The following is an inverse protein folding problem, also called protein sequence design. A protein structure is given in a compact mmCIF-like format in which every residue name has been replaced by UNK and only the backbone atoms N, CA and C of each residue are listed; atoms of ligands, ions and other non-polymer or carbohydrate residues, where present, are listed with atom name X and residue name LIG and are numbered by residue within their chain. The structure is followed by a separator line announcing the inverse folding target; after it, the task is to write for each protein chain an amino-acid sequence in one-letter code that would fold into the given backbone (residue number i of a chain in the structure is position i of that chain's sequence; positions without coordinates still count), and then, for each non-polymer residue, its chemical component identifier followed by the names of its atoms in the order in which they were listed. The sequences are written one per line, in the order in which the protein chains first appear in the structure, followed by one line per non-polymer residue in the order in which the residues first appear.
data_IF_012965369347
#
_entry.id   IF_012965369347
#
_cell.length_a   1.000
_cell.length_b   1.000
_cell.length_c   1.000
_cell.angle_alpha   90.00
_cell.angle_beta   90.00
_cell.angle_gamma   90.00
#
_symmetry.space_group_name_H-M   'P 1'
#
loop_
_entity.id
_entity.type
_entity.pdbx_description
1 polymer ?
#
# COMPACT_ATOMS: atom_id res chain seq x y z
N UNK A 1 -29.92 0.61 1.36
CA UNK A 1 -28.93 -0.31 1.28
C UNK A 1 -27.49 -0.19 1.49
N UNK A 2 -26.74 -1.16 2.33
CA UNK A 2 -25.50 -0.73 2.88
C UNK A 2 -24.24 -0.70 1.52
N UNK A 3 -23.67 0.81 1.31
CA UNK A 3 -22.62 0.54 0.74
C UNK A 3 -21.51 -0.36 1.28
N UNK A 4 -21.62 -1.40 0.05
CA UNK A 4 -20.34 -2.39 0.72
C UNK A 4 -18.74 -1.55 0.73
N UNK A 5 -18.07 -1.83 1.50
CA UNK A 5 -16.64 -0.45 1.55
C UNK A 5 -15.97 -1.72 0.54
N UNK A 6 -15.41 -0.90 -0.80
CA UNK A 6 -14.67 -1.17 -1.71
C UNK A 6 -13.49 -1.64 -1.24
N UNK A 7 -12.44 -2.19 -2.16
CA UNK A 7 -10.90 -2.81 -1.74
C UNK A 7 -10.23 -1.58 -1.16
N UNK A 8 -10.45 -0.20 -1.77
CA UNK A 8 -9.43 0.25 -1.48
C UNK A 8 -10.26 1.61 -0.20
N UNK A 9 -11.25 1.08 0.32
CA UNK A 9 -12.08 1.88 1.54
C UNK A 9 -11.36 0.95 2.78
N UNK A 10 -11.12 -0.19 2.70
CA UNK A 10 -10.59 -1.07 3.73
C UNK A 10 -9.36 -0.93 3.55
N UNK A 11 -7.96 -0.56 2.49
CA UNK A 11 -7.12 -0.24 2.59
C UNK A 11 -6.87 1.11 3.45
N UNK A 12 -7.85 1.67 3.10
CA UNK A 12 -7.77 3.22 3.86
C UNK A 12 -8.42 3.18 5.14
N UNK A 13 -9.14 2.85 5.58
CA UNK A 13 -9.43 2.40 7.14
C UNK A 13 -8.28 1.77 7.33
N UNK A 14 -7.75 0.78 7.26
CA UNK A 14 -6.75 0.02 7.89
C UNK A 14 -5.57 0.95 7.95
N UNK A 15 -4.76 1.63 6.94
CA UNK A 15 -3.85 2.01 6.73
C UNK A 15 -3.70 3.76 7.71
N UNK A 16 -4.85 4.52 7.98
CA UNK A 16 -4.93 5.20 8.49
C UNK A 16 -5.18 5.24 10.44
N UNK A 17 -5.27 4.00 10.67
CA UNK A 17 -5.48 4.08 11.73
C UNK A 17 -4.20 3.81 13.10
N UNK A 18 -3.14 3.37 12.06
CA UNK A 18 -1.68 3.45 13.06
C UNK A 18 -0.62 4.03 12.04
N UNK A 19 0.73 3.34 11.85
CA UNK A 19 1.74 3.65 10.88
C UNK A 19 1.91 2.17 10.71
N UNK A 20 1.67 1.98 9.35
CA UNK A 20 1.37 0.61 8.76
C UNK A 20 2.90 0.78 7.69
N UNK A 21 3.57 -0.75 7.50
CA UNK A 21 4.79 -0.72 6.16
C UNK A 21 3.82 -1.82 5.33
N UNK A 22 4.42 -1.44 4.01
CA UNK A 22 4.24 -2.23 3.02
C UNK A 22 4.94 -2.86 1.92
N UNK A 23 5.41 -4.15 1.90
CA UNK A 23 6.06 -4.76 1.43
C UNK A 23 5.12 -5.08 -0.15
N UNK A 24 6.11 -4.90 -1.46
CA UNK A 24 6.11 -5.12 -2.86
C UNK A 24 6.83 -5.97 -3.15
N UNK A 25 6.33 -7.80 -3.69
CA UNK A 25 7.40 -8.48 -3.75
C UNK A 25 7.26 -8.75 -5.45
N UNK A 26 8.68 -8.67 -5.90
CA UNK A 26 8.62 -8.55 -7.66
C UNK A 26 9.18 -10.04 -8.01
N UNK A 27 8.84 -10.50 -9.33
CA UNK A 27 9.51 -11.48 -10.01
C UNK A 27 10.04 -11.01 -11.26
N UNK A 28 11.01 -10.88 -11.95
CA UNK A 28 11.34 -10.16 -13.57
C UNK A 28 10.86 -11.65 -14.46
N UNK A 29 10.70 -11.82 -15.63
CA UNK A 29 10.42 -12.28 -16.58
C UNK A 29 11.63 -13.40 -16.31
N UNK A 30 13.00 -13.33 -16.11
CA UNK A 30 14.08 -14.34 -15.67
C UNK A 30 13.86 -14.74 -15.11
N UNK A 31 12.84 -14.45 -13.55
CA UNK A 31 12.60 -15.27 -12.39
C UNK A 31 13.91 -14.68 -11.44
N UNK A 32 13.95 -13.39 -11.76
CA UNK A 32 14.98 -12.82 -10.47
C UNK A 32 13.47 -12.27 -9.40
N UNK A 33 13.98 -12.76 -8.24
CA UNK A 33 13.26 -12.05 -7.22
C UNK A 33 13.55 -10.81 -6.31
N UNK A 34 13.30 -9.82 -6.40
CA UNK A 34 13.03 -8.64 -5.76
C UNK A 34 12.00 -7.68 -4.77
N UNK A 35 12.31 -6.91 -3.91
CA UNK A 35 11.23 -6.66 -2.89
C UNK A 35 11.61 -5.51 -3.07
N UNK A 36 10.46 -4.33 -2.44
CA UNK A 36 10.19 -2.82 -1.97
C UNK A 36 10.13 -2.97 -0.55
N UNK A 37 10.29 -2.48 0.46
CA UNK A 37 9.56 -2.60 1.47
C UNK A 37 9.55 -0.35 1.91
N UNK A 38 8.48 0.09 2.27
CA UNK A 38 8.39 1.19 3.01
C UNK A 38 7.48 0.91 4.49
N UNK A 39 8.61 1.52 5.02
CA UNK A 39 7.95 1.77 6.55
C UNK A 39 7.28 2.17 7.17
N UNK A 40 6.59 3.79 6.20
CA UNK A 40 5.34 4.35 6.67
C UNK A 40 4.63 4.37 5.20
N UNK A 41 3.07 3.66 5.24
CA UNK A 41 2.76 3.94 4.30
C UNK A 41 1.28 4.04 4.46
N UNK A 42 0.31 4.52 3.90
CA UNK A 42 -0.80 5.18 3.81
C UNK A 42 -1.71 5.33 2.75
N UNK A 43 -2.94 5.41 2.43
CA UNK A 43 -3.40 6.23 1.33
C UNK A 43 -4.90 6.73 2.05
N UNK A 44 -5.45 8.34 1.07
CA UNK A 44 -6.15 9.04 1.75
C UNK A 44 -7.67 8.44 1.40
N UNK A 45 -8.24 8.98 1.50
CA UNK A 45 -9.66 8.77 1.23
C UNK A 45 -10.20 9.04 -0.73
N UNK A 46 -11.45 8.71 -0.75
CA UNK A 46 -12.45 8.78 -1.83
C UNK A 46 -11.89 10.00 -2.53
N UNK A 47 -12.49 11.29 -1.65
CA UNK A 47 -12.68 11.86 -2.15
C UNK A 47 -10.54 13.15 -2.75
N UNK A 48 -10.04 12.50 -1.88
CA UNK A 48 -8.82 12.53 -2.47
C UNK A 48 -8.00 11.48 -3.56
N UNK A 49 -9.00 10.26 -4.00
CA UNK A 49 -9.07 9.45 -5.26
C UNK A 49 -8.01 8.58 -4.63
N UNK A 50 -7.75 7.81 -2.96
CA UNK A 50 -6.95 7.38 -2.66
C UNK A 50 -5.52 7.63 -3.16
N UNK A 51 -5.48 8.67 -2.73
CA UNK A 51 -3.89 9.01 -3.04
C UNK A 51 -3.01 8.42 -2.43
N UNK A 52 -1.66 7.93 -2.99
CA UNK A 52 -0.90 6.75 -2.08
C UNK A 52 -0.11 7.63 -1.39
N UNK A 53 0.73 7.45 -0.26
CA UNK A 53 1.80 8.15 0.59
C UNK A 53 2.76 6.75 1.28
N UNK A 54 3.57 6.87 0.63
CA UNK A 54 4.75 5.80 0.98
C UNK A 54 6.43 6.98 0.98
N UNK A 55 7.01 5.89 2.24
CA UNK A 55 8.27 6.86 2.81
C UNK A 55 9.10 5.77 3.05
N UNK A 56 10.59 6.58 3.70
CA UNK A 56 11.44 5.39 4.16
C UNK A 56 11.73 3.75 3.54
N UNK A 57 11.97 4.24 2.23
CA UNK A 57 12.43 2.63 1.17
C UNK A 57 13.64 2.03 1.67
N UNK A 58 13.45 0.76 1.49
CA UNK A 58 14.27 -0.53 1.93
C UNK A 58 14.12 -1.37 1.17
N UNK A 59 15.07 -2.16 0.26
CA UNK A 59 14.97 -3.35 -0.54
C UNK A 59 16.17 -3.22 -1.67
N UNK A 60 15.47 -4.51 -2.45
CA UNK A 60 16.20 -4.63 -3.58
C UNK A 60 15.76 -4.36 -4.91
N UNK A 61 14.68 -3.48 -5.07
CA UNK A 61 13.64 -3.59 -6.27
C UNK A 61 13.92 -2.96 -7.20
#
# INVERSE_FOLDING_TARGET
MGEHPNGNDNIFALTNQRAYSVRFDMVSYLGERRYALYDSFWIDDENHKYTLHIQDYSGDA
#
